data_IF_868569756491
#
_entry.id   IF_868569756491
#
_cell.length_a   1.000
_cell.length_b   1.000
_cell.length_c   1.000
_cell.angle_alpha   90.00
_cell.angle_beta   90.00
_cell.angle_gamma   90.00
#
_symmetry.space_group_name_H-M   'P 1'
#
loop_
_entity.id
_entity.type
_entity.pdbx_description
1 polymer ?
#
# COMPACT_ATOMS: atom_id res chain seq x y z
N UNK A 1 18.99 14.27 -32.14
CA UNK A 1 17.91 15.06 -31.48
C UNK A 1 17.77 14.25 -30.31
N UNK A 2 16.99 14.19 -29.28
CA UNK A 2 16.48 13.91 -27.98
C UNK A 2 15.18 13.59 -28.24
N UNK A 3 14.22 12.74 -28.75
CA UNK A 3 12.78 12.23 -28.61
C UNK A 3 12.72 12.58 -26.65
N UNK A 4 12.40 13.71 -26.24
CA UNK A 4 11.53 13.96 -24.84
C UNK A 4 10.29 13.03 -24.66
N UNK A 5 10.46 12.15 -23.60
CA UNK A 5 9.55 11.46 -23.34
C UNK A 5 8.26 12.63 -22.80
N UNK A 6 6.95 11.72 -23.43
CA UNK A 6 5.57 12.53 -23.15
C UNK A 6 5.59 11.93 -22.04
N UNK A 7 5.38 12.40 -21.04
CA UNK A 7 4.71 11.97 -19.64
C UNK A 7 3.51 11.68 -20.19
N UNK A 8 2.60 10.66 -19.51
CA UNK A 8 1.30 10.69 -19.50
C UNK A 8 0.64 11.49 -19.29
N UNK A 9 -0.40 11.85 -19.51
CA UNK A 9 -1.53 13.03 -19.09
C UNK A 9 -1.90 12.28 -17.74
N UNK A 10 -1.58 13.04 -16.40
CA UNK A 10 -2.62 12.95 -15.15
C UNK A 10 -3.93 12.83 -15.30
N UNK A 11 -4.34 11.31 -14.59
CA UNK A 11 -5.48 10.47 -15.30
C UNK A 11 -6.31 10.88 -13.93
N UNK A 12 -7.45 12.02 -15.14
CA UNK A 12 -8.68 12.92 -14.61
C UNK A 12 -10.04 11.58 -14.11
N UNK A 13 -10.03 11.87 -12.80
CA UNK A 13 -11.09 10.68 -12.49
C UNK A 13 -12.40 11.43 -12.48
N UNK A 14 -13.12 10.84 -13.11
CA UNK A 14 -14.72 11.31 -14.08
C UNK A 14 -15.83 10.62 -12.49
N UNK A 15 -16.67 11.37 -12.79
CA UNK A 15 -17.85 11.44 -11.56
C UNK A 15 -18.31 9.70 -11.72
N UNK A 16 -18.32 8.84 -10.93
CA UNK A 16 -18.86 7.21 -10.86
C UNK A 16 -17.81 6.50 -10.65
N UNK A 17 -16.33 7.21 -10.69
CA UNK A 17 -14.76 6.48 -10.70
C UNK A 17 -14.53 5.89 -9.61
N UNK A 18 -14.16 4.36 -9.43
CA UNK A 18 -14.62 3.62 -8.50
C UNK A 18 -12.59 4.16 -7.67
N UNK A 19 -12.05 4.25 -6.45
CA UNK A 19 -11.03 4.83 -6.61
C UNK A 19 -11.15 4.25 -4.75
N UNK A 20 -9.44 4.10 -4.71
CA UNK A 20 -8.88 4.31 -3.44
C UNK A 20 -8.84 5.63 -2.59
N UNK A 21 -8.73 5.90 -1.74
CA UNK A 21 -8.50 7.06 -0.92
C UNK A 21 -7.21 6.89 -0.07
N UNK A 22 -6.39 7.26 0.29
CA UNK A 22 -4.96 7.24 1.44
C UNK A 22 -5.23 8.43 2.07
N UNK A 23 -5.26 8.74 3.57
CA UNK A 23 -5.44 9.88 4.36
C UNK A 23 -3.88 10.13 4.39
N UNK A 24 -3.67 11.69 4.71
CA UNK A 24 -2.02 11.93 5.57
C UNK A 24 -2.58 12.61 7.43
N UNK A 25 -3.56 12.05 8.06
CA UNK A 25 -4.19 12.59 8.73
C UNK A 25 -3.61 11.12 9.64
N UNK A 26 -2.93 11.59 10.99
CA UNK A 26 -1.99 11.08 11.80
C UNK A 26 -2.79 9.17 12.48
N UNK A 27 -2.34 8.47 12.40
CA UNK A 27 -3.43 7.62 12.56
C UNK A 27 -4.41 6.31 11.49
N UNK A 28 -4.06 7.46 10.69
CA UNK A 28 -4.58 6.84 9.38
C UNK A 28 -3.74 6.98 8.02
N UNK A 29 -2.32 7.21 8.37
CA UNK A 29 -1.51 7.05 7.26
C UNK A 29 -1.19 5.74 6.96
N UNK A 30 -0.82 5.28 5.72
CA UNK A 30 -0.77 4.12 5.13
C UNK A 30 -1.85 3.24 4.88
N UNK A 31 -3.24 3.65 5.29
CA UNK A 31 -4.54 2.75 4.95
C UNK A 31 -5.26 3.66 3.29
N UNK A 32 -5.78 2.58 2.88
CA UNK A 32 -6.94 3.33 1.54
C UNK A 32 -8.12 2.69 1.35
N UNK A 33 -8.85 3.22 1.64
CA UNK A 33 -10.40 3.78 2.05
C UNK A 33 -11.20 3.09 0.50
N UNK A 34 -12.08 2.29 0.16
CA UNK A 34 -12.74 2.34 -1.06
C UNK A 34 -13.60 3.15 -0.94
N UNK A 35 -14.01 4.19 -2.16
CA UNK A 35 -14.88 5.43 -2.30
C UNK A 35 -14.83 5.51 -3.93
N UNK A 36 -16.15 6.12 -3.90
CA UNK A 36 -16.57 6.64 -5.55
C UNK A 36 -16.64 8.36 -5.35
N UNK A 37 -15.94 8.75 -6.93
CA UNK A 37 -16.19 10.01 -7.30
C UNK A 37 -16.90 10.31 -7.47
N UNK A 38 -17.93 11.17 -6.87
CA UNK A 38 -19.02 12.32 -6.79
C UNK A 38 -18.66 13.65 -7.65
N UNK A 39 -17.88 13.98 -8.08
CA UNK A 39 -17.57 15.49 -8.46
C UNK A 39 -16.04 15.40 -8.53
N UNK A 40 -15.73 16.09 -9.65
CA UNK A 40 -14.46 16.90 -9.90
C UNK A 40 -14.17 18.38 -9.12
N UNK A 41 -13.70 18.80 -8.44
CA UNK A 41 -13.08 20.47 -8.14
C UNK A 41 -12.09 21.12 -8.26
N UNK A 42 -11.71 21.72 -9.47
CA UNK A 42 -10.67 21.66 -10.23
C UNK A 42 -9.03 20.74 -9.71
N UNK A 43 -8.64 20.82 -8.88
CA UNK A 43 -7.05 19.51 -8.32
C UNK A 43 -7.58 19.16 -7.13
N UNK A 44 -8.80 18.99 -6.31
CA UNK A 44 -9.82 18.27 -5.71
C UNK A 44 -10.42 17.17 -6.35
N UNK A 45 -11.21 16.15 -5.66
CA UNK A 45 -12.05 14.59 -5.75
C UNK A 45 -13.20 15.18 -4.68
N UNK A 46 -14.55 15.28 -4.63
CA UNK A 46 -15.30 14.89 -3.69
C UNK A 46 -16.10 13.41 -3.98
N UNK A 47 -15.64 12.78 -2.88
CA UNK A 47 -15.72 11.28 -2.74
C UNK A 47 -16.95 11.24 -2.00
N UNK A 48 -17.44 10.15 -2.00
CA UNK A 48 -18.05 9.46 -1.06
C UNK A 48 -17.26 7.50 -1.00
N UNK A 49 -17.23 7.56 0.68
CA UNK A 49 -16.49 6.02 1.26
C UNK A 49 -17.24 4.98 0.96
N UNK A 50 -17.16 3.95 0.93
CA UNK A 50 -18.12 2.93 0.40
C UNK A 50 -18.60 2.20 2.17
N UNK A 51 -17.63 2.18 2.81
CA UNK A 51 -17.74 1.60 4.19
C UNK A 51 -16.97 2.76 5.03
N UNK A 52 -17.20 3.58 5.06
CA UNK A 52 -17.64 4.79 6.33
C UNK A 52 -18.87 5.30 6.29
N UNK A 53 -19.22 6.14 7.55
CA UNK A 53 -20.57 6.85 7.51
C UNK A 53 -19.66 7.89 8.39
N UNK A 54 -20.98 8.66 8.27
CA UNK A 54 -20.65 10.21 9.39
C UNK A 54 -20.87 9.67 11.01
N UNK A 55 -20.36 10.58 11.89
CA UNK A 55 -20.54 10.59 12.70
C UNK A 55 -21.84 9.91 13.68
N UNK A 56 -22.95 10.44 12.88
CA UNK A 56 -24.08 9.82 13.16
C UNK A 56 -24.74 8.39 12.83
N UNK A 57 -23.80 7.78 12.12
CA UNK A 57 -23.83 6.94 10.96
C UNK A 57 -25.27 7.01 10.49
N UNK A 58 -25.73 8.15 10.07
CA UNK A 58 -27.02 8.07 9.50
C UNK A 58 -26.99 7.96 7.84
N UNK A 59 -25.46 8.25 7.30
CA UNK A 59 -25.18 7.90 5.79
C UNK A 59 -24.08 7.93 5.76
N UNK A 60 -23.05 7.73 4.35
CA UNK A 60 -21.60 7.76 4.01
C UNK A 60 -21.12 8.83 3.95
N UNK A 61 -19.97 8.10 4.28
CA UNK A 61 -18.75 10.12 4.75
C UNK A 61 -18.40 10.67 3.10
N UNK A 62 -18.76 11.83 3.75
CA UNK A 62 -18.00 11.98 2.16
C UNK A 62 -16.94 13.62 2.17
N UNK A 63 -16.22 13.59 1.68
CA UNK A 63 -14.82 14.43 1.88
C UNK A 63 -14.50 14.77 0.23
N UNK A 64 -13.28 15.92 0.67
CA UNK A 64 -12.99 16.74 -0.64
C UNK A 64 -11.75 16.01 0.13
N UNK A 65 -11.21 15.56 -0.83
CA UNK A 65 -9.65 15.25 -1.12
C UNK A 65 -9.08 15.43 -1.98
N UNK A 66 -7.57 15.83 -1.94
CA UNK A 66 -6.82 16.04 -3.24
C UNK A 66 -6.18 14.77 -4.07
N UNK A 67 -5.69 15.41 -5.35
CA UNK A 67 -5.66 14.74 -6.41
C UNK A 67 -4.49 13.88 -5.92
N UNK A 68 -3.51 13.67 -4.97
CA UNK A 68 -2.57 12.61 -4.54
C UNK A 68 -2.72 11.65 -3.49
N UNK A 69 -3.99 12.00 -3.02
CA UNK A 69 -4.87 11.10 -1.94
C UNK A 69 -5.54 10.28 -2.61
N UNK A 70 -5.60 10.28 -3.85
CA UNK A 70 -6.51 8.90 -4.94
C UNK A 70 -5.88 8.68 -5.44
N UNK A 71 -6.13 7.16 -5.85
CA UNK A 71 -5.60 5.79 -6.58
C UNK A 71 -7.05 5.72 -7.37
N UNK A 72 -7.01 5.36 -8.64
CA UNK A 72 -7.53 4.20 -8.67
C UNK A 72 -8.01 2.95 -8.35
N UNK A 73 -9.12 2.05 -8.19
CA UNK A 73 -9.08 1.02 -6.90
C UNK A 73 -8.06 0.04 -8.22
N UNK A 74 -7.27 -1.17 -7.54
CA UNK A 74 -6.70 -1.81 -8.08
C UNK A 74 -7.47 -2.88 -8.34
N UNK A 75 -7.41 -3.30 -10.07
CA UNK A 75 -7.75 -4.34 -10.58
C UNK A 75 -7.48 -5.74 -9.58
N UNK A 76 -8.57 -6.49 -9.91
CA UNK A 76 -8.61 -7.48 -8.92
C UNK A 76 -7.30 -8.43 -9.48
N UNK A 77 -6.01 -8.85 -8.95
CA UNK A 77 -5.27 -9.78 -9.46
C UNK A 77 -5.93 -10.90 -10.23
N UNK A 78 -5.20 -11.62 -10.93
CA UNK A 78 -5.34 -13.08 -11.98
C UNK A 78 -5.42 -13.92 -10.25
N UNK A 79 -6.16 -15.00 -10.72
CA UNK A 79 -6.38 -16.20 -9.93
C UNK A 79 -4.87 -16.87 -9.33
N UNK A 80 -4.05 -16.73 -10.26
CA UNK A 80 -2.28 -17.33 -10.03
C UNK A 80 -1.67 -16.29 -8.90
N UNK A 81 -2.36 -15.27 -9.10
CA UNK A 81 -1.68 -14.17 -7.68
C UNK A 81 -2.10 -14.55 -6.21
N UNK A 82 -3.58 -14.35 -6.52
CA UNK A 82 -4.23 -14.44 -5.75
C UNK A 82 -3.97 -16.19 -4.57
N UNK A 83 -3.69 -16.83 -5.86
CA UNK A 83 -3.41 -18.18 -4.81
C UNK A 83 -1.96 -18.45 -4.26
N UNK A 84 -1.08 -17.21 -4.56
CA UNK A 84 0.16 -17.11 -3.89
C UNK A 84 0.19 -17.19 -2.38
N UNK A 85 0.75 -18.00 -1.87
CA UNK A 85 1.19 -17.99 -0.40
C UNK A 85 2.30 -16.37 -0.48
N UNK A 86 1.87 -15.87 1.25
CA UNK A 86 3.07 -14.59 0.92
C UNK A 86 4.05 -15.00 2.01
N UNK A 87 5.38 -14.79 1.28
CA UNK A 87 6.36 -14.53 2.33
C UNK A 87 6.76 -13.84 3.61
N UNK A 88 7.66 -13.60 4.36
CA UNK A 88 8.58 -13.30 5.11
C UNK A 88 8.91 -11.86 4.36
N UNK A 89 9.01 -10.44 4.70
CA UNK A 89 9.42 -9.12 4.09
C UNK A 89 8.40 -9.05 2.98
N UNK A 90 7.17 -10.11 2.24
CA UNK A 90 6.69 -9.45 1.51
C UNK A 90 5.49 -7.88 1.95
N UNK A 91 5.28 -7.23 0.90
CA UNK A 91 4.45 -5.54 1.44
C UNK A 91 3.35 -6.19 0.64
N UNK A 92 2.34 -5.73 1.71
CA UNK A 92 1.19 -6.34 1.82
C UNK A 92 0.02 -5.08 2.28
N UNK A 93 -1.34 -5.16 1.53
CA UNK A 93 -2.05 -4.47 2.35
C UNK A 93 -3.25 -5.70 2.93
N UNK A 94 -3.30 -5.17 4.34
CA UNK A 94 -4.38 -5.81 5.29
C UNK A 94 -5.58 -5.56 5.31
N UNK A 95 -6.79 -5.84 4.96
CA UNK A 95 -8.00 -5.36 5.08
C UNK A 95 -8.51 -5.48 6.56
N UNK A 96 -7.96 -3.75 7.52
CA UNK A 96 -8.50 -4.09 8.81
C UNK A 96 -9.48 -2.49 8.62
N UNK A 97 -10.20 -2.41 10.03
CA UNK A 97 -11.00 -1.20 10.21
C UNK A 97 -11.53 -0.64 8.66
N UNK A 98 -12.27 -1.48 7.79
CA UNK A 98 -13.05 -1.04 6.65
C UNK A 98 -12.23 -0.68 5.51
N UNK A 99 -10.83 -0.44 6.05
CA UNK A 99 -9.88 0.00 4.68
C UNK A 99 -9.03 -1.07 4.91
N UNK A 100 -7.62 -1.15 3.45
CA UNK A 100 -6.67 -1.59 3.52
C UNK A 100 -5.47 -0.87 3.26
N UNK A 101 -4.82 -1.36 4.35
CA UNK A 101 -3.56 -0.86 5.33
C UNK A 101 -2.06 -1.52 4.88
N UNK A 102 -1.60 -1.33 4.81
CA UNK A 102 -0.23 -1.13 4.04
C UNK A 102 0.79 -1.28 5.27
N UNK A 103 1.25 -3.17 4.90
CA UNK A 103 2.22 -3.72 6.07
C UNK A 103 3.43 -4.45 5.62
N UNK A 104 4.08 -4.94 6.46
CA UNK A 104 5.15 -5.80 6.05
C UNK A 104 4.92 -7.55 6.65
N UNK A 105 4.98 -8.69 6.55
CA UNK A 105 4.86 -9.68 6.58
C UNK A 105 6.22 -10.15 7.46
N UNK A 106 6.09 -10.61 8.60
CA UNK A 106 7.03 -10.63 9.14
C UNK A 106 7.14 -11.75 9.70
N UNK A 107 5.98 -12.96 9.96
CA UNK A 107 6.30 -14.45 10.49
C UNK A 107 5.03 -14.87 10.01
N UNK A 108 5.13 -16.19 9.52
CA UNK A 108 4.13 -16.69 8.83
C UNK A 108 3.89 -18.24 9.75
N UNK A 109 2.78 -18.59 10.62
CA UNK A 109 2.65 -19.66 11.58
C UNK A 109 1.30 -19.99 10.97
N UNK A 110 1.86 -21.74 11.03
CA UNK A 110 0.64 -22.51 10.49
C UNK A 110 0.64 -22.32 8.62
N UNK A 111 -0.10 -22.47 8.07
CA UNK A 111 -1.46 -22.49 6.40
C UNK A 111 -1.34 -21.35 6.26
N UNK A 112 -2.53 -20.57 7.14
CA UNK A 112 -3.27 -19.20 7.39
C UNK A 112 -3.10 -18.13 8.53
N UNK A 113 -1.95 -18.36 9.01
CA UNK A 113 -1.82 -17.28 10.03
C UNK A 113 -0.38 -16.08 9.75
N UNK A 114 -1.36 -15.22 9.36
CA UNK A 114 0.60 -13.98 8.81
C UNK A 114 0.90 -13.16 9.70
N UNK A 115 1.91 -12.79 10.48
CA UNK A 115 1.58 -11.46 11.18
C UNK A 115 2.45 -10.49 10.49
N UNK A 116 1.86 -9.31 10.55
CA UNK A 116 1.90 -7.90 9.48
C UNK A 116 2.47 -6.91 10.44
N UNK A 117 3.33 -6.64 10.33
CA UNK A 117 3.82 -5.03 11.18
C UNK A 117 3.67 -4.27 10.34
N UNK A 118 3.11 -3.12 10.83
CA UNK A 118 2.47 -1.88 10.43
C UNK A 118 3.33 -0.70 10.73
N UNK A 119 4.01 -0.40 9.75
CA UNK A 119 5.14 0.59 10.44
C UNK A 119 4.55 2.06 10.38
N UNK A 120 3.32 2.24 10.71
CA UNK A 120 2.77 3.71 11.25
C UNK A 120 2.56 3.72 12.35
N UNK A 121 1.93 3.11 13.12
CA UNK A 121 1.74 2.56 14.23
C UNK A 121 2.02 1.50 14.86
N UNK A 122 3.17 0.86 14.62
CA UNK A 122 4.38 -0.48 15.03
C UNK A 122 3.52 -1.41 15.93
N UNK A 123 1.83 -1.71 15.51
CA UNK A 123 1.50 -2.93 15.84
C UNK A 123 1.82 -4.11 15.00
N UNK A 124 2.04 -5.23 15.11
CA UNK A 124 2.11 -6.74 15.23
C UNK A 124 1.17 -7.48 15.09
N UNK A 125 -0.12 -7.99 13.95
CA UNK A 125 -1.10 -8.55 14.65
C UNK A 125 -0.87 -10.08 13.11
N UNK A 126 -1.68 -10.18 13.87
CA UNK A 126 -1.53 -11.88 12.66
C UNK A 126 -2.88 -11.71 12.23
N UNK A 127 -3.05 -11.59 10.60
CA UNK A 127 -4.35 -12.21 9.81
C UNK A 127 -4.24 -13.51 9.06
N UNK A 128 -5.69 -13.86 8.69
CA UNK A 128 -5.52 -14.79 8.09
C UNK A 128 -5.56 -14.61 5.86
N UNK A 129 -4.80 -15.43 5.24
CA UNK A 129 -5.00 -14.87 4.28
C UNK A 129 -5.60 -14.00 3.33
N UNK A 130 -6.99 -14.56 3.61
CA UNK A 130 -8.31 -13.60 2.73
C UNK A 130 -8.29 -12.42 3.49
N UNK A 131 -7.93 -12.27 4.16
CA UNK A 131 -7.68 -10.35 4.74
C UNK A 131 -6.09 -9.60 3.97
N UNK A 132 -5.38 -10.39 3.41
CA UNK A 132 -3.94 -9.75 2.18
C UNK A 132 -4.32 -9.58 1.21
N UNK A 133 -3.93 -8.99 0.45
CA UNK A 133 -3.42 -8.44 -0.87
C UNK A 133 -1.78 -8.27 -0.75
N UNK A 134 -1.49 -8.74 -2.12
CA UNK A 134 0.70 -7.86 -2.38
C UNK A 134 0.07 -6.23 -2.49
N UNK A 135 0.96 -5.49 -1.87
CA UNK A 135 0.44 -4.30 -1.93
C UNK A 135 0.83 -3.74 -3.60
N UNK A 136 0.31 -2.77 -4.15
CA UNK A 136 0.83 -2.08 -5.12
C UNK A 136 0.60 -0.51 -5.22
N UNK A 137 1.72 -0.11 -5.18
CA UNK A 137 2.16 1.72 -5.86
C UNK A 137 1.47 1.89 -6.89
N UNK A 138 0.49 3.11 -6.64
CA UNK A 138 0.02 3.99 -8.01
C UNK A 138 1.17 5.16 -7.48
N UNK A 139 1.76 5.12 -8.82
CA UNK A 139 2.70 5.99 -9.07
C UNK A 139 2.50 6.39 -11.18
N UNK A 140 2.69 7.54 -11.06
CA UNK A 140 2.33 8.83 -12.43
C UNK A 140 1.50 7.87 -13.15
N UNK A 141 0.26 7.53 -12.61
CA UNK A 141 -0.26 7.13 -13.57
C UNK A 141 -0.67 5.54 -13.83
N UNK A 142 0.25 4.66 -13.16
CA UNK A 142 0.84 3.62 -13.14
C UNK A 142 0.35 2.68 -12.08
N UNK A 143 0.07 1.17 -12.17
CA UNK A 143 0.23 0.52 -11.34
C UNK A 143 1.87 -0.51 -11.39
N UNK A 144 2.39 -0.20 -10.34
CA UNK A 144 3.50 -0.93 -10.11
C UNK A 144 3.55 -2.08 -10.03
N UNK A 145 3.77 -3.31 -10.80
CA UNK A 145 3.16 -4.73 -10.32
C UNK A 145 4.48 -5.23 -9.63
N UNK A 146 4.42 -6.23 -8.79
CA UNK A 146 5.44 -6.60 -7.97
C UNK A 146 5.39 -8.10 -8.80
N UNK A 147 6.97 -8.33 -9.20
CA UNK A 147 7.34 -9.63 -9.82
C UNK A 147 8.07 -10.49 -8.75
N UNK A 148 7.24 -11.54 -7.98
CA UNK A 148 7.41 -12.38 -7.09
C UNK A 148 8.91 -12.99 -7.21
N UNK A 149 9.09 -13.44 -8.84
CA UNK A 149 9.81 -14.67 -9.26
C UNK A 149 11.23 -13.80 -9.24
N UNK A 150 11.37 -12.48 -9.69
CA UNK A 150 12.43 -11.68 -9.68
C UNK A 150 12.65 -10.94 -8.65
N UNK A 151 11.31 -10.44 -7.57
CA UNK A 151 11.87 -9.47 -6.45
C UNK A 151 11.79 -7.95 -7.18
N UNK A 152 11.12 -7.93 -8.08
CA UNK A 152 11.34 -7.03 -9.06
C UNK A 152 10.00 -6.34 -9.26
N UNK A 153 10.18 -4.96 -9.00
CA UNK A 153 8.90 -4.21 -9.66
C UNK A 153 8.98 -3.63 -11.25
N UNK A 154 7.75 -3.50 -11.92
CA UNK A 154 7.88 -3.38 -12.98
C UNK A 154 6.96 -1.80 -13.23
N UNK A 155 7.49 -1.27 -13.45
CA UNK A 155 6.83 0.30 -14.57
C UNK A 155 7.06 0.16 -16.36
N UNK A 156 5.72 -0.17 -16.90
CA UNK A 156 5.20 -0.37 -18.26
C UNK A 156 6.54 -1.28 -18.72
N UNK A 157 6.64 -2.59 -18.13
CA UNK A 157 7.36 -3.87 -18.31
C UNK A 157 9.12 -3.27 -18.17
N UNK A 158 8.91 -2.38 -17.74
CA UNK A 158 10.53 -2.22 -17.25
C UNK A 158 11.02 -2.87 -15.59
N UNK A 159 12.29 -2.89 -15.68
CA UNK A 159 12.74 -3.33 -14.00
C UNK A 159 12.88 -2.19 -13.55
N UNK A 160 12.18 -1.84 -12.42
CA UNK A 160 12.88 -0.92 -11.35
C UNK A 160 13.76 -1.90 -9.97
N UNK A 161 15.02 -1.27 -9.90
CA UNK A 161 15.29 -1.63 -8.88
C UNK A 161 14.74 -1.77 -7.37
N UNK A 162 14.91 -2.90 -6.91
CA UNK A 162 14.13 -3.11 -5.41
C UNK A 162 15.83 -3.13 -4.45
N UNK A 163 16.17 -2.05 -4.40
CA UNK A 163 17.71 -2.49 -3.55
C UNK A 163 17.37 -3.08 -2.31
N UNK A 164 17.52 -4.52 -2.33
CA UNK A 164 18.06 -5.76 -1.32
C UNK A 164 16.90 -6.28 -0.39
N UNK A 165 17.14 -7.81 -0.71
CA UNK A 165 16.84 -8.36 0.33
C UNK A 165 17.33 -8.46 1.60
N UNK A 166 16.78 -8.17 2.82
CA UNK A 166 17.65 -8.23 4.02
C UNK A 166 16.52 -9.29 5.05
N UNK A 167 17.30 -10.36 5.52
CA UNK A 167 16.80 -11.18 6.93
C UNK A 167 16.57 -10.19 7.92
N UNK A 168 15.26 -10.19 8.48
CA UNK A 168 14.58 -9.47 9.57
C UNK A 168 14.65 -10.81 10.66
N UNK A 169 15.01 -9.90 11.91
CA UNK A 169 14.79 -10.45 13.22
C UNK A 169 13.65 -9.75 14.01
N UNK A 170 12.25 -9.72 13.74
CA UNK A 170 11.93 -9.28 15.16
C UNK A 170 12.20 -9.52 16.46
N UNK A 171 13.08 -8.59 17.14
CA UNK A 171 13.25 -8.47 18.49
C UNK A 171 12.29 -8.62 19.81
N UNK A 172 11.78 -9.32 20.23
CA UNK A 172 10.54 -9.16 20.87
C UNK A 172 10.93 -8.41 22.37
N UNK A 173 12.22 -8.23 22.84
CA UNK A 173 12.77 -7.69 23.90
C UNK A 173 12.74 -6.02 23.62
N UNK A 174 12.73 -5.18 22.39
CA UNK A 174 12.58 -3.94 22.76
C UNK A 174 11.24 -3.16 23.49
N UNK A 175 11.29 -2.67 24.25
CA UNK A 175 9.78 -2.12 25.01
C UNK A 175 10.65 -0.38 24.20
N UNK A 176 9.91 0.02 23.20
CA UNK A 176 10.58 0.96 22.70
C UNK A 176 9.45 1.20 21.84
N UNK A 177 8.20 2.08 21.81
CA UNK A 177 7.22 2.27 21.05
C UNK A 177 7.24 2.55 19.26
N UNK A 178 8.68 2.51 18.96
CA UNK A 178 9.53 2.27 17.45
C UNK A 178 10.16 1.09 17.54
N UNK A 179 9.53 -0.14 17.84
CA UNK A 179 10.64 -1.75 16.96
C UNK A 179 11.64 -1.27 16.55
N UNK A 180 12.62 -1.23 16.83
CA UNK A 180 13.86 -1.45 15.47
C UNK A 180 13.79 -2.94 15.19
N UNK A 181 14.32 -3.35 14.42
CA UNK A 181 14.32 -4.42 13.90
C UNK A 181 15.88 -4.88 13.88
N UNK A 182 16.17 -6.32 14.03
CA UNK A 182 17.40 -6.89 13.96
C UNK A 182 17.80 -7.08 12.57
N UNK A 183 18.94 -6.65 12.14
CA UNK A 183 19.42 -6.93 10.67
C UNK A 183 20.63 -7.66 10.68
N UNK A 184 21.07 -8.29 10.08
CA UNK A 184 22.47 -8.98 10.23
C UNK A 184 23.13 -8.72 11.69
N UNK A 185 22.94 -8.64 12.71
CA UNK A 185 23.02 -8.51 13.87
C UNK A 185 22.95 -6.81 14.29
N UNK A 186 22.48 -6.33 13.38
CA UNK A 186 22.45 -4.73 13.75
C UNK A 186 20.76 -4.15 13.51
N UNK A 187 20.79 -3.11 15.25
CA UNK A 187 19.55 -2.54 14.86
C UNK A 187 18.83 -1.55 14.04
N UNK A 188 17.83 -1.28 13.53
CA UNK A 188 17.79 -0.69 12.17
C UNK A 188 16.15 0.24 11.67
N UNK A 189 15.80 1.42 11.60
CA UNK A 189 14.68 1.49 11.62
C UNK A 189 14.04 1.08 10.34
N UNK A 190 12.94 0.93 10.10
CA UNK A 190 12.06 0.11 8.86
C UNK A 190 12.03 1.34 8.21
N UNK A 191 12.23 2.71 8.30
CA UNK A 191 11.74 3.85 7.66
C UNK A 191 13.07 3.68 6.24
N UNK A 192 14.16 3.36 6.59
CA UNK A 192 15.51 3.61 5.78
C UNK A 192 15.61 2.88 4.50
N UNK A 193 14.55 1.56 4.26
CA UNK A 193 15.40 0.83 2.92
C UNK A 193 14.03 0.39 2.01
N UNK A 194 12.90 0.78 2.49
CA UNK A 194 11.46 1.03 1.31
C UNK A 194 11.10 2.15 0.78
N UNK A 195 12.28 3.18 0.60
CA UNK A 195 11.87 4.09 -0.49
C UNK A 195 12.00 3.70 -2.03
N UNK A 196 10.88 3.12 -2.71
CA UNK A 196 11.13 3.61 -4.39
C UNK A 196 11.54 4.84 -5.07
N UNK A 197 12.79 4.69 -5.15
CA UNK A 197 13.69 6.23 -5.77
C UNK A 197 13.42 6.31 -7.13
N UNK A 198 12.80 6.72 -8.37
CA UNK A 198 12.86 6.34 -9.62
C UNK A 198 14.81 6.92 -9.66
N UNK A 199 15.46 6.00 -10.25
CA UNK A 199 16.66 6.38 -10.96
C UNK A 199 16.55 7.14 -12.25
N UNK A 200 17.18 8.38 -12.15
CA UNK A 200 17.00 9.11 -13.78
C UNK A 200 18.18 8.09 -14.33
N UNK A 201 17.58 8.24 -15.87
CA UNK A 201 18.50 7.50 -16.70
C UNK A 201 19.12 8.62 -17.17
#
# INVERSE_FOLDING_TARGET
MVKKASFPRKRVFQKGAKVEVCSKEYGFIGSYYAAIVLEKLGDKYKVVYKNLVEEDESKPLVEIVTEDEVRPRPSPPPQEIVDLEFDVLDRVDVFDNKGWWVGTVTEKRGEDEYFVYFETTADHIAYPKRKLRFHRDWIDGQWLVYNKKKRVVCLDGKLVDCKKRVRAQVDQRVVDCYKRVRIDGNLVDCKDKLRVSIVPV
#
